data_IF_090245099629
#
_entry.id   IF_090245099629
#
_cell.length_a   1.000
_cell.length_b   1.000
_cell.length_c   1.000
_cell.angle_alpha   90.00
_cell.angle_beta   90.00
_cell.angle_gamma   90.00
#
_symmetry.space_group_name_H-M   'P 1'
#
loop_
_entity.id
_entity.type
_entity.pdbx_description
1 polymer ?
#
# COMPACT_ATOMS: atom_id res chain seq x y z
N UNK A 1 11.15 14.66 -42.56
CA UNK A 1 10.98 15.00 -40.64
C UNK A 1 10.14 14.05 -40.49
N UNK A 2 9.54 12.84 -40.79
CA UNK A 2 10.52 11.92 -40.24
C UNK A 2 10.29 11.58 -38.55
N UNK A 3 9.22 11.07 -38.62
CA UNK A 3 8.51 10.31 -37.10
C UNK A 3 8.86 9.31 -36.81
N UNK A 4 10.30 9.24 -37.37
CA UNK A 4 11.47 8.94 -36.25
C UNK A 4 12.13 10.54 -35.14
N UNK A 5 12.12 11.49 -35.53
CA UNK A 5 12.84 12.62 -34.97
C UNK A 5 11.83 13.09 -33.94
N UNK A 6 10.38 13.45 -34.37
CA UNK A 6 9.89 13.50 -33.42
C UNK A 6 9.56 12.48 -32.31
N UNK A 7 9.87 11.12 -32.82
CA UNK A 7 10.00 10.10 -31.39
C UNK A 7 10.96 10.20 -30.42
N UNK A 8 12.24 10.97 -31.38
CA UNK A 8 13.45 11.62 -30.88
C UNK A 8 13.53 12.72 -29.37
N UNK A 9 12.53 13.62 -30.21
CA UNK A 9 12.41 14.75 -29.12
C UNK A 9 11.37 14.67 -27.84
N UNK A 10 10.41 13.47 -27.81
CA UNK A 10 9.73 12.92 -26.76
C UNK A 10 10.34 11.97 -26.00
N UNK A 11 10.94 10.92 -26.14
CA UNK A 11 11.91 10.45 -26.08
C UNK A 11 13.01 11.08 -24.55
N UNK A 12 13.84 11.78 -25.63
CA UNK A 12 14.55 13.41 -24.53
C UNK A 12 13.63 13.87 -23.12
N UNK A 13 12.25 14.48 -23.93
CA UNK A 13 11.19 15.12 -22.94
C UNK A 13 11.05 14.25 -21.88
N UNK A 14 10.75 12.74 -22.08
CA UNK A 14 10.52 12.26 -21.24
C UNK A 14 11.45 11.30 -19.89
N UNK A 15 12.63 11.30 -21.34
CA UNK A 15 14.62 11.07 -20.35
C UNK A 15 14.72 11.96 -19.51
N UNK A 16 14.46 13.39 -19.34
CA UNK A 16 14.81 14.43 -18.72
C UNK A 16 14.07 14.67 -17.50
N UNK A 17 12.80 14.32 -18.01
CA UNK A 17 11.29 15.05 -16.43
C UNK A 17 12.06 13.60 -15.37
N UNK A 18 11.89 12.25 -16.14
CA UNK A 18 12.47 11.33 -15.12
C UNK A 18 13.86 11.17 -14.43
N UNK A 19 14.55 11.92 -15.31
CA UNK A 19 16.06 12.47 -14.51
C UNK A 19 15.42 13.47 -13.35
N UNK A 20 15.02 14.32 -13.73
CA UNK A 20 14.26 15.14 -12.35
C UNK A 20 13.18 14.59 -11.40
N UNK A 21 12.60 13.60 -11.37
CA UNK A 21 11.24 12.96 -10.81
C UNK A 21 12.09 12.43 -9.58
N UNK A 22 13.66 11.80 -9.39
CA UNK A 22 13.84 11.05 -8.24
C UNK A 22 14.60 11.75 -7.63
N UNK A 23 15.14 13.36 -7.81
CA UNK A 23 16.52 13.80 -7.47
C UNK A 23 15.95 15.15 -6.59
N UNK A 24 14.46 15.55 -6.53
CA UNK A 24 13.95 16.50 -5.86
C UNK A 24 13.81 16.03 -3.93
N UNK A 25 13.44 16.98 -3.26
CA UNK A 25 13.28 16.71 -1.62
C UNK A 25 12.82 15.44 -1.32
N UNK A 26 11.51 15.29 -2.00
CA UNK A 26 10.96 14.08 -1.30
C UNK A 26 11.64 12.86 -2.01
N UNK A 27 12.22 12.80 -3.19
CA UNK A 27 13.10 11.61 -3.92
C UNK A 27 14.45 11.25 -2.46
N UNK A 28 15.04 12.19 -2.33
CA UNK A 28 16.04 12.16 -1.27
C UNK A 28 15.26 11.45 0.14
N UNK A 29 14.29 11.92 0.73
CA UNK A 29 13.76 11.41 1.71
C UNK A 29 13.17 9.81 1.63
N UNK A 30 12.90 9.68 0.59
CA UNK A 30 12.52 7.88 0.11
C UNK A 30 13.73 7.29 0.12
N UNK A 31 15.12 7.81 -0.27
CA UNK A 31 16.04 7.10 -0.62
C UNK A 31 16.77 6.62 0.70
N UNK A 32 16.73 8.04 2.02
CA UNK A 32 16.98 7.79 3.39
C UNK A 32 15.71 6.83 4.53
N UNK A 33 14.93 6.49 3.21
CA UNK A 33 13.87 5.75 4.12
C UNK A 33 14.44 3.73 4.86
N UNK A 34 13.92 3.41 5.23
CA UNK A 34 14.90 2.11 5.58
C UNK A 34 14.11 1.40 5.28
N UNK A 35 14.77 0.29 4.13
CA UNK A 35 13.79 -1.00 3.96
C UNK A 35 13.75 -2.03 5.23
N UNK A 36 12.35 -2.17 5.66
CA UNK A 36 12.19 -3.37 6.70
C UNK A 36 13.14 -4.49 6.17
N UNK A 37 13.54 -5.26 7.43
CA UNK A 37 14.19 -6.88 6.98
C UNK A 37 12.73 -7.56 7.72
N UNK A 38 13.12 -9.02 6.41
CA UNK A 38 11.86 -9.90 6.27
C UNK A 38 11.16 -10.20 7.94
N UNK A 39 11.78 -10.58 8.76
CA UNK A 39 12.00 -10.16 10.01
C UNK A 39 10.87 -9.54 10.92
N UNK A 40 11.06 -7.96 10.81
CA UNK A 40 10.41 -7.31 11.30
C UNK A 40 9.50 -7.47 10.55
N UNK A 41 9.46 -7.39 8.93
CA UNK A 41 7.87 -7.60 8.33
C UNK A 41 7.24 -7.95 8.57
N UNK A 42 7.28 -9.49 9.20
CA UNK A 42 6.71 -10.81 9.16
C UNK A 42 6.11 -10.01 10.63
N UNK A 43 6.74 -9.90 11.72
CA UNK A 43 6.64 -9.70 13.15
C UNK A 43 5.78 -8.81 13.10
N UNK A 44 5.44 -7.45 12.39
CA UNK A 44 4.51 -6.60 12.42
C UNK A 44 3.31 -7.10 11.89
N UNK A 45 3.15 -7.43 10.70
CA UNK A 45 1.90 -8.15 10.27
C UNK A 45 1.07 -9.09 10.88
N UNK A 46 2.06 -9.84 11.74
CA UNK A 46 1.47 -10.98 12.69
C UNK A 46 0.67 -10.10 13.63
N UNK A 47 1.05 -9.38 13.73
CA UNK A 47 0.49 -8.52 15.54
C UNK A 47 -0.48 -7.60 14.86
N UNK A 48 -0.71 -7.26 13.86
CA UNK A 48 -1.49 -6.35 12.91
C UNK A 48 -2.54 -7.08 13.00
N UNK A 49 -2.63 -8.53 12.18
CA UNK A 49 -3.26 -9.42 11.72
C UNK A 49 -3.88 -9.82 13.19
N UNK A 50 -2.91 -10.25 14.08
CA UNK A 50 -3.79 -10.67 15.09
C UNK A 50 -5.09 -9.95 15.88
N UNK A 51 -4.56 -8.62 15.83
CA UNK A 51 -5.61 -7.68 16.46
C UNK A 51 -6.32 -7.36 15.53
N UNK A 52 -6.52 -7.13 13.95
CA UNK A 52 -7.70 -7.10 13.19
C UNK A 52 -8.49 -8.22 13.65
N UNK A 53 -7.88 -9.30 13.43
CA UNK A 53 -8.79 -11.21 13.84
C UNK A 53 -9.75 -10.70 14.88
N UNK A 54 -9.07 -10.35 16.24
CA UNK A 54 -9.87 -10.03 17.60
C UNK A 54 -10.82 -9.02 17.51
N UNK A 55 -10.48 -7.91 16.94
CA UNK A 55 -11.64 -7.11 17.56
C UNK A 55 -12.58 -7.09 16.23
N UNK A 56 -12.39 -7.17 14.83
CA UNK A 56 -13.03 -7.90 13.53
C UNK A 56 -14.10 -9.63 14.09
N UNK A 57 -13.74 -10.09 14.84
CA UNK A 57 -14.04 -11.42 15.27
C UNK A 57 -15.10 -11.18 16.71
N UNK A 58 -14.49 -10.53 17.75
CA UNK A 58 -15.73 -9.70 18.47
C UNK A 58 -16.42 -8.92 18.14
N UNK A 59 -16.60 -8.10 17.28
CA UNK A 59 -17.42 -6.86 16.77
C UNK A 59 -18.16 -8.11 15.89
N UNK A 60 -17.77 -9.32 14.96
CA UNK A 60 -18.65 -9.69 14.18
C UNK A 60 -19.20 -10.77 14.98
N UNK A 61 -18.85 -11.70 16.11
CA UNK A 61 -20.03 -12.22 16.89
C UNK A 61 -20.70 -12.03 17.57
N UNK A 62 -20.72 -10.12 17.85
CA UNK A 62 -21.71 -9.70 18.50
C UNK A 62 -22.86 -9.44 17.50
N UNK A 63 -22.47 -9.09 16.13
CA UNK A 63 -23.51 -9.09 15.02
C UNK A 63 -24.12 -10.14 14.71
N UNK A 64 -23.49 -11.38 14.98
CA UNK A 64 -24.33 -12.62 14.79
C UNK A 64 -25.59 -13.25 15.87
N UNK A 65 -24.65 -12.49 16.96
CA UNK A 65 -25.76 -12.99 18.23
C UNK A 65 -27.07 -12.02 17.84
N UNK A 66 -26.89 -10.81 17.94
CA UNK A 66 -27.59 -9.73 17.49
C UNK A 66 -28.67 -9.77 16.11
N UNK A 67 -28.37 -10.74 15.27
CA UNK A 67 -29.04 -10.78 13.62
C UNK A 67 -29.86 -11.93 13.91
N UNK A 68 -29.20 -13.23 14.82
CA UNK A 68 -29.76 -14.71 14.32
C UNK A 68 -30.43 -15.13 15.92
N UNK A 69 -30.01 -14.62 16.70
CA UNK A 69 -30.87 -14.56 17.78
C UNK A 69 -32.25 -14.24 18.43
N UNK A 70 -32.83 -13.38 17.98
CA UNK A 70 -34.41 -12.91 17.94
C UNK A 70 -35.18 -13.52 16.47
N UNK A 71 -34.41 -14.02 15.77
CA UNK A 71 -35.41 -15.04 14.95
C UNK A 71 -35.08 -17.07 15.91
N UNK A 72 -34.46 -16.85 16.98
CA UNK A 72 -34.12 -18.10 17.55
C UNK A 72 -34.73 -18.56 18.90
N UNK A 73 -35.36 -17.09 19.09
CA UNK A 73 -36.14 -17.14 20.71
C UNK A 73 -37.81 -16.29 20.37
N UNK A 74 -38.43 -16.24 18.83
CA UNK A 74 -39.85 -16.25 18.94
C UNK A 74 -39.94 -17.18 17.30
#
# INVERSE_FOLDING_TARGET
MDIVEKSWEIQKRIEERVKRFGRGRYGRVLKMARKPTNDEYIKTVLITALGLTLIGGLGFTIYLMIRYLPGLLG
#
